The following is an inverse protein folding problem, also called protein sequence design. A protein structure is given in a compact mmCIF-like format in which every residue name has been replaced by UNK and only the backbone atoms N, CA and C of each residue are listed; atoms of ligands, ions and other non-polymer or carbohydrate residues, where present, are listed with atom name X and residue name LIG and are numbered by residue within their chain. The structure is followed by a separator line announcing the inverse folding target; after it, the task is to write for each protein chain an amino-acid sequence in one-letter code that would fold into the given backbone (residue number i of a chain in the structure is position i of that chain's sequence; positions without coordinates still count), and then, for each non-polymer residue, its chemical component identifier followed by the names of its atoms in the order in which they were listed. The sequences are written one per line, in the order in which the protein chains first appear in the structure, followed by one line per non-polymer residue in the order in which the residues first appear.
data_IF_051950400600
#
_entry.id   IF_051950400600
#
_cell.length_a   1.000
_cell.length_b   1.000
_cell.length_c   1.000
_cell.angle_alpha   90.00
_cell.angle_beta   90.00
_cell.angle_gamma   90.00
#
_symmetry.space_group_name_H-M   'P 1'
#
loop_
_entity.id
_entity.type
_entity.pdbx_description
1 polymer ?
#
# COMPACT_ATOMS: atom_id res chain seq x y z
N UNK A 1 55.41 18.81 -35.96
CA UNK A 1 54.39 19.51 -35.87
C UNK A 1 53.31 18.14 -35.91
N UNK A 2 52.62 17.10 -35.17
CA UNK A 2 52.76 16.15 -35.44
C UNK A 2 52.37 14.89 -33.80
N UNK A 3 51.54 15.33 -33.32
CA UNK A 3 51.33 14.16 -31.56
C UNK A 3 50.27 14.74 -30.94
N UNK A 4 49.26 15.84 -31.14
CA UNK A 4 48.12 16.33 -30.42
C UNK A 4 46.86 16.14 -31.02
N UNK A 5 46.46 14.86 -31.63
CA UNK A 5 45.60 15.00 -32.54
C UNK A 5 45.15 13.31 -31.58
N UNK A 6 46.09 12.34 -31.20
CA UNK A 6 45.69 10.94 -31.32
C UNK A 6 45.94 11.06 -29.54
N UNK A 7 45.55 12.22 -28.76
CA UNK A 7 45.46 11.99 -27.07
C UNK A 7 44.38 12.76 -27.07
N UNK A 8 43.89 13.41 -27.71
CA UNK A 8 42.38 13.85 -27.47
C UNK A 8 41.09 12.92 -27.63
N UNK A 9 41.00 11.90 -28.56
CA UNK A 9 40.23 11.05 -28.83
C UNK A 9 39.92 9.91 -27.72
N UNK A 10 41.21 9.51 -27.64
CA UNK A 10 41.15 8.30 -25.93
C UNK A 10 40.91 8.56 -25.07
N UNK A 11 40.40 9.87 -24.53
CA UNK A 11 40.30 10.79 -23.39
C UNK A 11 38.96 10.84 -23.35
N UNK A 12 38.25 11.36 -24.69
CA UNK A 12 36.58 11.34 -25.07
C UNK A 12 36.12 9.64 -25.11
N UNK A 13 36.85 8.46 -25.90
CA UNK A 13 36.53 7.72 -25.68
C UNK A 13 36.19 6.77 -24.79
N UNK A 14 37.16 6.79 -23.37
CA UNK A 14 36.76 6.85 -22.07
C UNK A 14 35.97 7.30 -21.55
N UNK A 15 35.67 8.62 -21.60
CA UNK A 15 34.48 9.86 -21.20
C UNK A 15 33.01 9.06 -21.75
N UNK A 16 32.92 8.23 -23.08
CA UNK A 16 31.61 7.72 -23.83
C UNK A 16 31.33 6.10 -22.86
N UNK A 17 32.52 5.46 -23.04
CA UNK A 17 32.64 4.05 -22.12
C UNK A 17 32.07 4.36 -21.26
N UNK A 18 32.47 5.07 -19.98
CA UNK A 18 32.17 5.23 -18.90
C UNK A 18 30.51 5.53 -18.09
N UNK A 19 30.27 6.93 -19.15
CA UNK A 19 28.79 7.38 -19.49
C UNK A 19 28.01 6.32 -19.32
N UNK A 20 28.68 5.47 -20.40
CA UNK A 20 27.35 4.38 -20.98
C UNK A 20 27.17 3.31 -20.00
N UNK A 21 28.44 3.11 -19.78
CA UNK A 21 28.65 2.06 -18.21
C UNK A 21 27.67 2.48 -16.84
N UNK A 22 28.04 3.68 -16.81
CA UNK A 22 27.40 3.98 -15.77
C UNK A 22 25.56 4.08 -15.93
N UNK A 23 25.21 4.40 -17.34
CA UNK A 23 23.87 4.28 -17.55
C UNK A 23 23.50 2.79 -17.81
N UNK A 24 24.39 1.81 -18.10
CA UNK A 24 24.76 0.64 -17.73
C UNK A 24 24.09 0.05 -16.30
N UNK A 25 24.82 0.30 -15.38
CA UNK A 25 24.59 -0.11 -13.98
C UNK A 25 23.66 0.70 -13.12
N UNK A 26 23.45 2.01 -14.22
CA UNK A 26 21.80 2.74 -12.97
C UNK A 26 20.70 1.71 -13.86
N UNK A 27 20.49 0.65 -14.47
CA UNK A 27 19.29 0.04 -14.19
C UNK A 27 19.72 -0.59 -12.47
N UNK A 28 18.52 0.28 -11.54
CA UNK A 28 18.46 -0.33 -10.36
C UNK A 28 17.40 -1.32 -10.69
N UNK A 29 17.82 -2.78 -10.96
CA UNK A 29 17.27 -3.77 -10.65
C UNK A 29 16.83 -3.66 -8.93
N UNK A 30 15.09 -3.05 -8.96
CA UNK A 30 14.56 -3.12 -8.23
C UNK A 30 13.97 -4.75 -8.68
N UNK A 31 14.48 -5.24 -7.90
CA UNK A 31 14.90 -6.84 -7.57
C UNK A 31 13.30 -6.96 -6.87
N UNK A 32 12.49 -7.78 -7.87
CA UNK A 32 11.32 -7.99 -7.88
C UNK A 32 11.26 -9.84 -6.82
N UNK A 33 11.07 -9.67 -5.63
CA UNK A 33 10.93 -10.67 -4.79
C UNK A 33 9.36 -10.53 -4.79
N UNK A 34 8.39 -10.94 -6.23
CA UNK A 34 6.91 -11.16 -6.59
C UNK A 34 6.88 -12.06 -5.59
N UNK A 35 7.71 -13.26 -5.58
CA UNK A 35 6.96 -14.32 -5.15
C UNK A 35 6.88 -14.49 -3.43
N UNK A 36 7.41 -13.55 -2.60
CA UNK A 36 6.99 -13.45 -1.51
C UNK A 36 5.40 -12.09 -1.38
N UNK A 37 5.59 -11.67 -1.61
CA UNK A 37 4.42 -10.29 -2.42
C UNK A 37 3.31 -10.84 -2.55
N UNK A 38 3.31 -11.95 -3.75
CA UNK A 38 2.04 -12.70 -4.51
C UNK A 38 1.65 -13.90 -3.48
N UNK A 39 2.57 -14.28 -2.56
CA UNK A 39 2.30 -15.24 -1.57
C UNK A 39 1.13 -14.64 -0.31
N UNK A 40 1.91 -13.30 -0.24
CA UNK A 40 1.00 -12.87 0.95
C UNK A 40 -0.32 -12.23 0.34
N UNK A 41 -0.64 -11.51 -0.56
CA UNK A 41 -1.78 -11.05 -1.53
C UNK A 41 -2.70 -12.42 -1.59
N UNK A 42 -2.15 -13.83 -1.82
CA UNK A 42 -3.24 -14.78 -2.17
C UNK A 42 -3.38 -15.12 -0.80
N UNK A 43 -2.99 -15.01 0.46
CA UNK A 43 -3.78 -14.68 2.03
C UNK A 43 -4.43 -13.80 2.27
N UNK A 44 -4.47 -12.47 1.56
CA UNK A 44 -5.10 -11.18 1.97
C UNK A 44 -6.42 -11.07 0.89
N UNK A 45 -7.76 -11.31 1.54
CA UNK A 45 -8.90 -11.01 1.21
C UNK A 45 -8.96 -9.69 0.46
N UNK A 46 -8.19 -8.60 0.34
CA UNK A 46 -8.13 -7.36 -0.04
C UNK A 46 -7.09 -7.36 -1.40
N UNK A 47 -7.73 -6.23 -1.87
CA UNK A 47 -7.13 -5.52 -2.83
C UNK A 47 -5.29 -5.73 -2.88
N UNK A 48 -4.62 -5.57 -3.71
CA UNK A 48 -3.10 -5.48 -3.95
C UNK A 48 -2.85 -4.14 -2.81
N UNK A 49 -1.32 -4.15 -2.66
CA UNK A 49 -0.97 -2.41 -2.48
C UNK A 49 -1.00 -1.58 -3.26
N UNK A 50 -1.27 -1.75 -4.52
CA UNK A 50 -0.99 -0.64 -5.12
C UNK A 50 -2.42 -0.10 -5.67
N UNK A 51 -3.82 -0.63 -5.12
CA UNK A 51 -5.22 -0.49 -5.57
C UNK A 51 -6.10 -0.08 -4.41
N UNK A 52 -6.15 1.16 -4.48
CA UNK A 52 -7.23 1.28 -3.54
C UNK A 52 -8.53 2.14 -4.15
N UNK A 53 -9.89 2.04 -3.53
CA UNK A 53 -10.94 2.79 -3.87
C UNK A 53 -12.05 1.38 -4.55
N UNK A 54 -11.56 0.33 -4.83
CA UNK A 54 -12.53 -0.38 -5.71
C UNK A 54 -13.83 -1.24 -5.08
N UNK A 55 -14.79 -0.39 -4.66
CA UNK A 55 -16.12 -1.49 -4.77
C UNK A 55 -17.02 -1.74 -5.89
N UNK A 56 -17.43 -3.10 -5.06
CA UNK A 56 -18.54 -4.14 -6.62
C UNK A 56 -19.95 -3.52 -6.11
N UNK A 57 -20.25 -2.25 -5.45
CA UNK A 57 -21.40 -1.84 -5.21
C UNK A 57 -21.10 -0.67 -6.46
N UNK A 58 -22.60 -0.49 -6.61
CA UNK A 58 -22.63 0.74 -7.58
C UNK A 58 -22.49 2.13 -7.27
N UNK A 59 -21.97 2.78 -7.40
CA UNK A 59 -21.73 4.36 -7.29
C UNK A 59 -22.76 5.36 -6.80
N UNK A 60 -23.43 5.30 -5.82
CA UNK A 60 -24.66 5.83 -5.84
C UNK A 60 -24.07 7.38 -4.85
N UNK A 61 -25.05 8.32 -5.00
CA UNK A 61 -23.85 9.60 -4.55
C UNK A 61 -24.42 10.03 -3.33
N UNK A 62 -25.89 9.33 -2.79
CA UNK A 62 -26.12 9.17 -1.73
C UNK A 62 -26.89 8.27 -1.48
N UNK A 63 -26.87 7.24 0.11
CA UNK A 63 -27.80 5.97 0.52
C UNK A 63 -29.09 6.96 0.97
N UNK A 64 -30.11 6.85 0.75
CA UNK A 64 -31.50 6.70 0.64
C UNK A 64 -32.16 5.49 1.21
N UNK A 65 -32.76 4.99 2.19
CA UNK A 65 -33.15 4.33 2.25
C UNK A 65 -32.23 3.20 2.27
N UNK A 66 -31.08 2.75 2.42
CA UNK A 66 -30.33 1.97 2.32
C UNK A 66 -30.63 0.45 2.52
N UNK A 67 -29.98 -0.13 1.80
CA UNK A 67 -29.90 -2.12 2.21
C UNK A 67 -28.72 -2.29 2.98
N UNK A 68 -28.41 -3.47 3.11
CA UNK A 68 -27.22 -4.07 3.63
C UNK A 68 -26.65 -3.84 2.68
N UNK A 69 -25.05 -4.01 2.75
CA UNK A 69 -24.06 -4.52 1.79
C UNK A 69 -23.88 -6.06 1.30
N UNK A 70 -23.74 -5.71 0.21
CA UNK A 70 -23.33 -7.36 -0.40
C UNK A 70 -21.76 -7.67 0.45
N UNK A 71 -21.83 -8.57 0.98
CA UNK A 71 -20.19 -9.11 0.99
C UNK A 71 -19.08 -8.90 0.14
N UNK A 72 -17.93 -8.32 0.74
CA UNK A 72 -17.29 -7.22 0.10
C UNK A 72 -17.15 -6.38 -0.46
N UNK A 73 -18.48 -5.51 -0.70
CA UNK A 73 -18.84 -4.84 -1.67
C UNK A 73 -17.86 -3.38 -1.13
N UNK A 74 -17.72 -3.23 0.00
CA UNK A 74 -16.34 -2.03 0.69
C UNK A 74 -15.02 -3.01 1.52
N UNK A 75 -13.90 -3.64 0.38
CA UNK A 75 -13.24 -4.19 0.97
C UNK A 75 -12.43 -3.45 2.35
N UNK A 76 -12.63 -1.90 2.06
CA UNK A 76 -11.77 -1.15 3.23
C UNK A 76 -12.40 -0.83 4.63
N UNK A 77 -13.35 -1.70 4.22
CA UNK A 77 -14.88 -1.26 5.44
C UNK A 77 -13.89 -2.35 7.15
N UNK A 78 -13.48 -1.51 7.95
CA UNK A 78 -13.22 -1.99 9.30
C UNK A 78 -14.01 -2.17 10.61
N UNK A 79 -13.60 -2.86 11.64
CA UNK A 79 -14.95 -2.62 12.43
C UNK A 79 -13.71 -2.33 13.50
N UNK A 80 -13.52 -1.45 14.70
CA UNK A 80 -13.07 -0.85 15.49
C UNK A 80 -13.64 -1.76 17.11
N UNK A 81 -13.38 -2.50 17.60
CA UNK A 81 -13.24 -3.26 18.67
C UNK A 81 -12.79 -2.67 19.92
N UNK A 82 -13.18 -2.63 21.51
CA UNK A 82 -12.65 -2.66 22.54
C UNK A 82 -12.81 -3.77 23.52
N UNK A 83 -11.92 -3.90 24.32
CA UNK A 83 -12.00 -5.14 25.67
C UNK A 83 -12.07 -4.77 26.36
N UNK A 84 -13.26 -4.83 27.31
CA UNK A 84 -13.88 -4.48 28.91
C UNK A 84 -12.86 -5.04 29.14
N UNK A 85 -12.55 -4.65 30.56
CA UNK A 85 -11.85 -4.76 31.80
C UNK A 85 -12.44 -5.90 32.50
N UNK A 86 -13.77 -5.57 33.15
CA UNK A 86 -14.62 -5.73 34.12
C UNK A 86 -15.31 -6.83 34.10
N UNK A 87 -15.68 -8.27 32.31
CA UNK A 87 -16.49 -8.90 32.59
C UNK A 87 -15.51 -10.21 32.55
N UNK A 88 -15.46 -10.67 33.50
CA UNK A 88 -14.67 -12.17 33.95
C UNK A 88 -15.12 -13.55 32.54
N UNK A 89 -16.68 -12.85 32.49
CA UNK A 89 -17.60 -14.24 32.10
C UNK A 89 -17.82 -13.59 30.41
N UNK A 90 -17.24 -12.87 29.58
CA UNK A 90 -17.82 -12.68 28.02
C UNK A 90 -16.24 -12.10 27.80
N UNK A 91 -15.62 -13.17 26.94
CA UNK A 91 -14.56 -11.89 25.74
C UNK A 91 -14.65 -11.75 24.42
N UNK A 92 -15.99 -11.46 24.73
CA UNK A 92 -16.35 -10.62 23.17
C UNK A 92 -15.95 -9.89 23.17
N UNK A 93 -15.19 -8.82 22.20
CA UNK A 93 -14.82 -7.47 22.23
C UNK A 93 -16.48 -6.84 21.77
N UNK A 94 -16.89 -5.00 22.07
CA UNK A 94 -17.81 -4.60 21.98
C UNK A 94 -17.16 -3.62 20.43
N UNK A 95 -17.87 -4.04 20.08
CA UNK A 95 -17.60 -3.58 18.24
C UNK A 95 -18.20 -1.72 18.44
N UNK A 96 -18.00 -0.70 18.50
CA UNK A 96 -18.52 0.62 18.87
C UNK A 96 -17.86 1.35 17.24
N UNK A 97 -16.79 1.17 17.17
CA UNK A 97 -16.48 2.32 15.80
C UNK A 97 -16.62 1.25 14.42
N UNK A 98 -16.15 2.24 13.52
CA UNK A 98 -15.36 1.76 12.11
C UNK A 98 -14.15 2.35 12.13
N UNK A 99 -13.62 1.81 10.85
CA UNK A 99 -12.34 2.98 10.24
C UNK A 99 -12.32 2.17 8.87
N UNK A 100 -11.11 2.81 8.15
CA UNK A 100 -11.19 2.09 6.78
C UNK A 100 -9.95 2.28 6.35
N UNK A 101 -9.57 0.76 5.96
CA UNK A 101 -7.68 0.54 5.49
C UNK A 101 -7.47 1.33 4.59
N UNK A 102 -6.08 2.05 5.07
CA UNK A 102 -5.70 2.92 3.80
C UNK A 102 -4.27 2.62 3.44
N UNK A 103 -3.95 1.57 3.76
CA UNK A 103 -2.12 0.31 3.56
C UNK A 103 -2.65 -0.83 4.10
N UNK A 104 -1.67 -1.43 4.30
CA UNK A 104 -1.71 -2.96 4.41
C UNK A 104 -1.72 -2.84 6.16
N UNK A 105 -1.23 -2.10 6.33
CA UNK A 105 -0.66 -2.00 8.13
C UNK A 105 -1.65 -1.09 8.89
N UNK A 106 -2.22 0.10 8.38
CA UNK A 106 -3.17 1.16 8.91
C UNK A 106 -4.36 1.41 8.58
N UNK A 107 -5.30 1.33 9.32
CA UNK A 107 -6.65 1.72 9.59
C UNK A 107 -7.17 3.20 10.49
N UNK A 108 -7.67 3.63 9.34
CA UNK A 108 -7.71 5.35 9.87
C UNK A 108 -9.11 5.32 10.42
N UNK A 109 -9.53 6.01 11.87
CA UNK A 109 -10.43 6.20 12.14
C UNK A 109 -10.53 7.51 12.84
N UNK A 110 -11.99 7.58 13.40
CA UNK A 110 -12.41 9.22 14.06
C UNK A 110 -11.72 8.96 15.27
N UNK A 111 -10.85 10.34 15.81
CA UNK A 111 -9.82 10.30 17.22
C UNK A 111 -10.83 9.69 18.26
N UNK A 112 -11.48 10.78 18.50
CA UNK A 112 -12.84 9.83 19.68
C UNK A 112 -13.35 8.83 19.80
N UNK A 113 -12.91 7.54 18.47
CA UNK A 113 -12.87 6.04 18.70
C UNK A 113 -12.00 5.54 19.69
N UNK A 114 -10.60 6.40 20.00
CA UNK A 114 -9.26 5.67 20.46
C UNK A 114 -9.59 6.37 22.00
N UNK A 115 -10.24 7.55 21.93
CA UNK A 115 -10.27 8.06 24.08
C UNK A 115 -12.06 8.82 23.64
N UNK A 116 -12.81 7.61 24.01
CA UNK A 116 -14.04 8.42 24.44
C UNK A 116 -14.39 9.02 25.40
N UNK A 117 -13.51 9.98 26.33
CA UNK A 117 -13.48 10.65 27.11
C UNK A 117 -13.55 12.29 26.59
N UNK A 118 -13.73 12.71 25.35
CA UNK A 118 -13.45 14.33 25.06
C UNK A 118 -15.19 14.89 25.22
#
# INVERSE_FOLDING_TARGET
LRTNSENMDQNFQILLITFSSVLISCSCQLNQDDRLVQNINKIRRLPGLDVCGLSSSSFETKIINGRPAELGAYPWMALVGYKLKQSQETQVPRWLCAGSLITDLYILTAAHCLDPKV
#
